data_IF_959777554749
#
_entry.id   IF_959777554749
#
_cell.length_a   1.000
_cell.length_b   1.000
_cell.length_c   1.000
_cell.angle_alpha   90.00
_cell.angle_beta   90.00
_cell.angle_gamma   90.00
#
_symmetry.space_group_name_H-M   'P 1'
#
loop_
_entity.id
_entity.type
_entity.pdbx_description
1 polymer ?
#
# COMPACT_ATOMS: atom_id res chain seq x y z
N UNK A 1 -16.16 -5.76 78.81
CA UNK A 1 -15.71 -4.95 77.96
C UNK A 1 -15.36 -5.54 76.61
N UNK A 2 -15.57 -5.07 75.20
CA UNK A 2 -15.51 -6.06 74.54
C UNK A 2 -14.58 -5.17 73.29
N UNK A 3 -13.23 -5.92 73.59
CA UNK A 3 -12.53 -4.54 72.29
C UNK A 3 -12.77 -4.98 70.55
N UNK A 4 -12.80 -3.74 69.79
CA UNK A 4 -13.20 -3.93 68.84
C UNK A 4 -11.69 -2.97 67.97
N UNK A 5 -11.26 -4.38 67.16
CA UNK A 5 -10.08 -3.89 66.49
C UNK A 5 -10.23 -3.20 65.69
N UNK A 6 -10.27 -1.82 65.11
CA UNK A 6 -10.34 -1.75 63.87
C UNK A 6 -9.65 -2.16 62.84
N UNK A 7 -10.60 -2.88 61.33
CA UNK A 7 -9.87 -3.55 60.27
C UNK A 7 -10.00 -2.23 59.37
N UNK A 8 -8.53 -1.67 59.15
CA UNK A 8 -8.31 -0.76 57.82
C UNK A 8 -8.04 -1.54 56.77
N UNK A 9 -9.04 -1.28 56.13
CA UNK A 9 -8.97 -2.23 54.48
C UNK A 9 -8.48 -0.82 53.09
N UNK A 10 -7.14 -0.92 53.15
CA UNK A 10 -6.40 -0.01 51.92
C UNK A 10 -6.90 -0.99 50.82
N UNK A 11 -7.70 0.19 49.63
CA UNK A 11 -8.05 0.04 48.83
C UNK A 11 -7.04 0.64 47.69
N UNK A 12 -6.41 -0.24 47.45
CA UNK A 12 -5.52 -0.44 45.73
C UNK A 12 -6.32 0.04 44.63
N UNK A 13 -6.40 1.39 44.20
CA UNK A 13 -7.12 1.64 42.91
C UNK A 13 -5.20 1.56 41.64
N UNK A 14 -5.74 0.41 40.99
CA UNK A 14 -4.12 0.27 40.01
C UNK A 14 -5.06 1.10 38.76
N UNK A 15 -4.30 1.91 38.51
CA UNK A 15 -4.40 2.26 37.18
C UNK A 15 -3.57 2.47 36.43
N UNK A 16 -4.42 1.67 35.02
CA UNK A 16 -3.60 0.61 34.48
C UNK A 16 -3.39 2.02 32.90
N UNK A 17 -1.76 3.13 33.44
CA UNK A 17 -1.93 3.92 31.79
C UNK A 17 -1.34 3.09 30.75
N UNK A 18 -2.37 2.73 29.75
CA UNK A 18 -1.95 2.53 28.66
C UNK A 18 -1.22 3.88 27.90
N UNK A 19 -0.01 4.02 27.35
CA UNK A 19 0.24 4.74 26.37
C UNK A 19 0.00 4.53 25.04
N UNK A 20 -1.13 5.06 24.47
CA UNK A 20 -1.23 5.12 22.88
C UNK A 20 -0.72 5.95 22.31
N UNK A 21 0.12 5.62 21.27
CA UNK A 21 0.58 6.79 19.90
C UNK A 21 -0.70 7.58 19.46
N UNK A 22 -0.15 9.23 20.04
CA UNK A 22 -1.63 9.86 20.07
C UNK A 22 -0.60 10.92 19.30
N UNK A 23 -1.64 11.32 18.10
CA UNK A 23 -1.19 13.03 17.65
C UNK A 23 -2.56 13.65 17.27
N UNK A 24 -2.36 14.76 17.89
CA UNK A 24 -3.67 15.93 17.22
C UNK A 24 -3.26 17.10 18.00
N UNK A 25 -4.16 17.80 17.67
CA UNK A 25 -3.90 19.68 18.13
C UNK A 25 -4.42 19.37 19.19
N UNK A 26 -3.80 21.03 19.79
CA UNK A 26 -4.07 20.89 21.54
C UNK A 26 -5.59 21.70 21.61
N UNK A 27 -5.83 21.70 22.77
CA UNK A 27 -6.84 21.75 22.99
C UNK A 27 -7.09 23.98 23.56
N UNK A 28 -5.70 24.40 23.03
CA UNK A 28 -5.65 25.43 22.53
C UNK A 28 -6.16 25.80 21.03
N UNK A 29 -6.87 24.86 20.28
CA UNK A 29 -6.26 24.45 18.39
C UNK A 29 -5.03 24.80 17.95
N UNK A 30 -3.87 24.00 18.13
CA UNK A 30 -2.56 24.02 17.64
C UNK A 30 -2.91 22.88 17.20
N UNK A 31 -2.31 23.03 15.70
CA UNK A 31 -1.99 22.02 15.02
C UNK A 31 -0.85 21.40 15.43
N UNK A 32 -0.65 19.85 16.13
CA UNK A 32 0.68 19.06 15.88
C UNK A 32 0.46 17.73 14.74
N UNK A 33 1.98 17.51 14.25
CA UNK A 33 2.17 16.68 13.95
C UNK A 33 3.38 15.90 13.75
N UNK A 34 3.77 14.47 13.73
CA UNK A 34 5.11 14.37 13.46
C UNK A 34 5.22 14.25 12.27
N UNK A 35 6.64 14.51 11.63
CA UNK A 35 7.33 14.40 10.63
C UNK A 35 8.97 13.25 10.06
N UNK A 36 8.56 12.55 9.63
CA UNK A 36 9.14 11.37 9.57
C UNK A 36 9.46 11.51 7.91
N UNK A 37 11.29 11.68 8.11
CA UNK A 37 11.97 12.29 7.01
C UNK A 37 13.24 11.01 6.65
N UNK A 38 13.14 10.42 5.57
CA UNK A 38 14.16 9.65 5.55
C UNK A 38 14.38 8.57 6.85
N UNK A 39 13.61 7.72 7.52
CA UNK A 39 13.84 7.37 9.08
C UNK A 39 12.24 6.52 9.35
N UNK A 40 12.30 5.68 9.85
CA UNK A 40 11.54 4.82 10.83
C UNK A 40 10.94 5.12 11.73
N UNK A 41 9.32 5.45 11.71
CA UNK A 41 9.14 5.61 12.94
C UNK A 41 7.78 4.30 13.51
N UNK A 42 8.62 3.75 14.32
CA UNK A 42 8.41 2.55 15.42
C UNK A 42 6.99 3.10 16.21
N UNK A 43 5.86 2.19 15.96
CA UNK A 43 5.01 2.34 17.16
C UNK A 43 4.62 1.02 17.21
N UNK A 44 4.66 0.53 18.66
CA UNK A 44 4.55 -0.59 19.44
C UNK A 44 2.93 -1.44 19.28
N UNK A 45 2.10 -0.48 19.12
CA UNK A 45 0.39 -1.01 19.05
C UNK A 45 -0.09 -0.57 18.29
N UNK A 46 -1.57 0.53 18.85
CA UNK A 46 -2.17 1.24 17.63
C UNK A 46 -1.71 2.69 17.90
N UNK A 47 -2.07 2.98 16.61
CA UNK A 47 -1.84 4.62 16.42
C UNK A 47 -3.22 5.42 16.60
N UNK A 48 -3.23 6.91 17.27
CA UNK A 48 -5.06 7.46 17.13
C UNK A 48 -4.25 8.78 16.72
N UNK A 49 -4.79 9.21 15.24
CA UNK A 49 -4.76 10.12 14.75
C UNK A 49 -6.09 11.26 15.02
N UNK A 50 -5.98 12.77 15.26
CA UNK A 50 -7.11 13.51 15.05
C UNK A 50 -6.72 14.18 14.32
N UNK A 51 -7.66 14.34 13.45
CA UNK A 51 -7.18 15.70 12.62
C UNK A 51 -7.27 17.07 13.21
N UNK A 52 -6.10 17.84 12.49
CA UNK A 52 -5.89 18.93 12.59
C UNK A 52 -6.57 20.23 11.98
N UNK A 53 -6.73 21.26 12.71
CA UNK A 53 -7.77 22.20 12.37
C UNK A 53 -7.25 22.94 10.58
N UNK A 54 -6.17 23.45 10.77
CA UNK A 54 -5.46 24.07 9.15
C UNK A 54 -5.32 22.75 8.36
N UNK A 55 -6.24 23.08 6.68
CA UNK A 55 -5.51 22.06 5.83
C UNK A 55 -4.29 22.07 5.30
N UNK A 56 -3.62 22.90 5.68
CA UNK A 56 -2.07 22.94 5.21
C UNK A 56 -1.07 21.97 6.40
N UNK A 57 -1.81 21.55 7.55
CA UNK A 57 -1.38 20.58 8.09
C UNK A 57 -1.94 19.91 9.02
N UNK A 58 -3.07 19.15 7.86
CA UNK A 58 -4.40 18.56 8.49
C UNK A 58 -4.04 17.09 8.85
N UNK A 59 -2.71 16.68 8.10
CA UNK A 59 -2.37 15.08 8.45
C UNK A 59 -1.87 15.11 10.07
N UNK A 60 -2.12 13.84 11.14
CA UNK A 60 -1.04 13.74 12.17
C UNK A 60 -0.04 12.80 11.55
N UNK A 61 0.51 13.00 10.67
CA UNK A 61 2.00 11.83 10.25
C UNK A 61 1.80 12.38 8.91
N UNK A 62 3.58 12.82 8.87
CA UNK A 62 3.88 12.80 7.42
C UNK A 62 5.31 11.70 7.11
N UNK A 63 5.06 11.36 6.18
CA UNK A 63 6.02 10.40 5.72
C UNK A 63 6.70 10.71 4.12
N UNK A 64 8.03 11.17 4.55
CA UNK A 64 8.50 12.05 3.35
C UNK A 64 10.11 11.27 3.04
N UNK A 65 10.81 11.73 1.94
CA UNK A 65 11.90 10.59 1.00
C UNK A 65 12.03 9.52 1.83
N UNK A 66 10.84 8.46 1.31
CA UNK A 66 11.01 7.02 2.32
C UNK A 66 10.81 7.00 3.41
N UNK A 67 10.60 7.54 4.15
CA UNK A 67 9.98 8.12 5.80
C UNK A 67 9.01 6.57 6.15
N UNK A 68 8.67 5.78 6.88
CA UNK A 68 7.65 4.63 7.30
C UNK A 68 7.14 4.58 8.40
N UNK A 69 6.54 4.36 8.60
CA UNK A 69 5.54 3.72 9.95
C UNK A 69 5.56 2.41 10.10
N UNK A 70 6.06 2.09 10.64
CA UNK A 70 6.33 0.71 11.41
C UNK A 70 5.49 0.02 12.89
N UNK A 71 4.41 -0.89 12.50
CA UNK A 71 3.87 -1.08 14.02
C UNK A 71 4.31 -2.86 14.36
N UNK A 72 3.57 -2.49 15.43
CA UNK A 72 4.78 -4.30 16.00
C UNK A 72 3.36 -4.84 16.02
N UNK A 73 4.55 -6.17 15.34
CA UNK A 73 4.21 -7.42 14.91
C UNK A 73 2.88 -7.98 15.80
N UNK A 74 3.26 -7.67 17.19
CA UNK A 74 2.40 -8.54 18.23
C UNK A 74 0.96 -7.41 18.45
N UNK A 75 0.52 -6.37 17.37
CA UNK A 75 -0.59 -5.55 17.75
C UNK A 75 -1.35 -6.48 17.46
N UNK A 76 -2.31 -6.05 18.76
CA UNK A 76 -3.50 -6.43 18.93
C UNK A 76 -4.97 -5.77 18.66
N UNK A 77 -4.73 -4.15 18.65
CA UNK A 77 -5.97 -3.11 18.57
C UNK A 77 -5.82 -2.12 17.45
N UNK A 78 -6.66 -1.98 16.56
CA UNK A 78 -6.63 -1.22 15.51
C UNK A 78 -6.37 0.15 15.80
N UNK A 79 -5.77 0.66 14.51
CA UNK A 79 -5.77 2.14 14.44
C UNK A 79 -7.16 2.77 14.69
N UNK A 80 -6.73 4.10 15.42
CA UNK A 80 -7.87 4.95 16.03
C UNK A 80 -8.10 6.45 15.42
N UNK A 81 -9.10 7.45 15.31
CA UNK A 81 -9.15 8.67 15.06
C UNK A 81 -9.53 8.84 13.46
N UNK A 82 -9.52 10.10 13.74
CA UNK A 82 -10.56 11.33 12.25
C UNK A 82 -9.13 11.68 11.82
N UNK A 83 -8.04 11.87 12.20
CA UNK A 83 -6.44 11.96 11.29
C UNK A 83 -6.50 11.38 10.50
N UNK A 84 -5.23 11.99 9.05
CA UNK A 84 -4.77 11.11 8.17
C UNK A 84 -3.07 10.92 8.43
N UNK A 85 -2.73 9.85 8.26
CA UNK A 85 -1.27 9.55 7.44
C UNK A 85 -1.06 10.30 6.24
N UNK A 86 -0.25 11.08 5.77
CA UNK A 86 0.44 11.14 4.66
C UNK A 86 1.98 10.57 3.74
N UNK A 87 1.39 9.83 3.06
CA UNK A 87 2.86 9.39 2.15
C UNK A 87 2.96 9.42 0.77
N UNK A 88 4.09 10.06 0.23
CA UNK A 88 4.53 10.40 -1.22
C UNK A 88 4.50 8.42 -1.99
N UNK A 89 3.88 8.19 -2.88
CA UNK A 89 4.59 7.73 -4.02
C UNK A 89 4.63 7.98 -5.28
N UNK A 90 4.89 7.36 -6.05
CA UNK A 90 5.50 8.05 -7.69
C UNK A 90 4.95 6.88 -8.54
N UNK A 91 4.36 7.17 -9.30
CA UNK A 91 4.14 6.48 -10.45
C UNK A 91 4.69 6.07 -11.78
N UNK A 92 5.18 4.76 -12.41
CA UNK A 92 6.20 5.00 -13.55
C UNK A 92 5.37 5.07 -15.05
N UNK A 93 3.79 5.57 -14.66
CA UNK A 93 2.73 5.35 -15.91
C UNK A 93 2.71 6.73 -16.43
N UNK A 94 2.42 6.98 -17.64
CA UNK A 94 1.82 8.26 -18.67
C UNK A 94 0.69 7.83 -18.79
N UNK A 95 -0.34 8.78 -19.68
CA UNK A 95 -1.58 8.45 -19.46
C UNK A 95 -2.48 7.43 -20.48
N UNK A 96 -1.66 6.51 -21.27
CA UNK A 96 -1.23 5.37 -21.78
C UNK A 96 -1.01 4.07 -20.78
N UNK A 97 -0.07 3.80 -20.03
CA UNK A 97 0.03 3.10 -19.07
C UNK A 97 -0.22 2.87 -18.26
N UNK A 98 0.00 1.41 -17.68
CA UNK A 98 -0.99 1.11 -15.75
C UNK A 98 -0.10 1.51 -14.83
N UNK A 99 -0.19 1.77 -13.65
CA UNK A 99 0.22 1.35 -12.59
C UNK A 99 -0.77 0.59 -11.63
N UNK A 100 -0.05 -0.86 -11.27
CA UNK A 100 -0.58 -1.62 -10.74
C UNK A 100 -0.30 -0.57 -8.79
N UNK A 101 -1.44 -0.89 -8.17
CA UNK A 101 -1.63 0.04 -6.82
C UNK A 101 -2.20 -1.07 -5.58
N UNK A 102 -1.58 -0.68 -4.47
CA UNK A 102 -2.42 -1.31 -3.37
C UNK A 102 -2.34 0.53 -2.47
N UNK A 103 -3.05 0.04 -1.41
CA UNK A 103 -3.08 1.53 -0.30
C UNK A 103 -2.83 1.12 1.09
N UNK A 104 -1.74 2.17 1.18
CA UNK A 104 -1.11 2.01 2.53
C UNK A 104 -2.29 2.53 3.52
N UNK A 105 -3.21 3.38 3.54
CA UNK A 105 -4.70 4.16 3.66
C UNK A 105 -5.60 3.52 3.59
N UNK A 106 -6.76 4.07 4.83
CA UNK A 106 -8.00 3.92 3.91
C UNK A 106 -8.97 4.79 4.68
N UNK A 107 -10.06 4.58 4.60
CA UNK A 107 -11.19 5.97 5.15
C UNK A 107 -10.92 5.48 6.75
N UNK A 108 -11.13 6.51 7.44
CA UNK A 108 -11.77 6.46 9.25
C UNK A 108 -12.55 5.66 9.33
N UNK A 109 -12.63 4.33 9.09
CA UNK A 109 -13.58 3.30 9.62
C UNK A 109 -13.58 2.36 11.62
N UNK A 110 -14.16 1.73 11.65
CA UNK A 110 -13.68 0.93 13.58
C UNK A 110 -11.99 0.51 13.11
N UNK A 111 -11.82 0.17 11.58
CA UNK A 111 -10.79 -0.62 11.89
C UNK A 111 -9.68 -0.06 10.53
N UNK A 112 -9.08 -0.79 9.29
CA UNK A 112 -8.30 -0.79 8.46
C UNK A 112 -9.64 -0.43 7.32
N UNK A 113 -9.87 0.57 7.00
CA UNK A 113 -11.11 1.40 5.98
C UNK A 113 -11.09 1.25 4.56
N UNK A 114 -11.74 1.08 4.02
CA UNK A 114 -12.08 1.08 2.47
C UNK A 114 -11.12 2.35 1.79
N UNK A 115 -10.56 1.95 0.75
CA UNK A 115 -9.06 3.12 0.16
C UNK A 115 -10.51 3.60 -1.68
N UNK A 116 -9.96 4.87 -2.20
CA UNK A 116 -10.98 5.42 -3.43
C UNK A 116 -10.09 6.36 -3.91
N UNK A 117 -9.90 6.47 -5.26
CA UNK A 117 -9.29 7.41 -5.68
C UNK A 117 -9.45 9.07 -5.09
N UNK A 118 -10.25 9.23 -4.02
CA UNK A 118 -10.33 10.62 -3.57
C UNK A 118 -9.44 10.96 -2.74
N UNK A 119 -8.94 9.62 -1.97
CA UNK A 119 -8.26 9.87 -0.92
C UNK A 119 -6.27 10.00 -1.73
N UNK A 120 -6.30 10.23 -2.81
CA UNK A 120 -4.86 10.88 -3.75
C UNK A 120 -4.99 12.53 -3.30
N UNK A 121 -3.72 12.95 -3.59
CA UNK A 121 -3.11 14.15 -3.58
C UNK A 121 -2.21 14.63 -4.26
N UNK A 122 -1.89 15.88 -4.71
CA UNK A 122 -1.07 15.87 -5.24
C UNK A 122 -0.51 16.94 -4.51
N UNK A 123 1.27 16.75 -4.64
CA UNK A 123 2.11 17.48 -3.29
C UNK A 123 2.05 19.04 -3.19
N UNK A 124 1.98 20.25 -3.04
CA UNK A 124 2.15 21.87 -2.65
C UNK A 124 3.62 21.95 -2.03
N UNK A 125 3.20 21.75 -0.56
CA UNK A 125 4.85 21.68 0.21
C UNK A 125 5.00 20.49 0.56
N UNK A 126 5.46 20.55 2.04
CA UNK A 126 6.24 19.77 2.77
C UNK A 126 4.55 18.91 3.26
N UNK A 127 3.94 19.98 3.78
CA UNK A 127 2.48 19.15 4.60
C UNK A 127 1.21 19.18 4.27
N UNK A 128 1.37 20.25 3.25
CA UNK A 128 0.38 20.58 2.28
C UNK A 128 0.34 19.57 1.18
N UNK A 129 -0.93 19.08 0.67
CA UNK A 129 -1.11 18.47 -0.92
C UNK A 129 -2.64 18.73 -1.31
N UNK A 130 -2.72 19.20 -2.74
CA UNK A 130 -4.43 19.82 -2.71
C UNK A 130 -4.78 17.91 -3.05
N UNK A 131 -5.93 18.24 -3.01
CA UNK A 131 -6.79 16.87 -3.38
C UNK A 131 -6.60 16.79 -4.61
N UNK A 132 -6.89 15.58 -5.36
CA UNK A 132 -7.05 15.09 -6.66
C UNK A 132 -8.66 14.89 -7.35
N UNK A 133 -8.89 15.93 -8.23
CA UNK A 133 -10.41 15.59 -8.68
C UNK A 133 -10.63 14.53 -9.65
N UNK A 134 -11.46 14.14 -9.89
CA UNK A 134 -11.80 12.96 -10.67
C UNK A 134 -12.43 13.53 -12.28
N UNK A 135 -12.13 12.47 -13.27
CA UNK A 135 -12.98 12.69 -14.62
C UNK A 135 -13.33 11.06 -14.80
N UNK A 136 -14.02 11.81 -15.73
CA UNK A 136 -14.96 10.38 -16.80
C UNK A 136 -14.04 9.66 -18.06
N UNK A 137 -13.30 10.80 -18.09
CA UNK A 137 -12.31 11.33 -19.26
C UNK A 137 -11.72 10.09 -19.33
N UNK A 138 -11.43 9.88 -20.58
CA UNK A 138 -9.77 8.39 -20.97
C UNK A 138 -8.54 9.87 -20.04
N UNK A 139 -8.30 10.16 -20.37
CA UNK A 139 -7.02 11.20 -19.59
C UNK A 139 -7.71 11.51 -18.68
N UNK A 140 -6.46 11.82 -17.34
CA UNK A 140 -6.62 12.84 -16.33
C UNK A 140 -5.02 13.70 -16.77
N UNK A 141 -5.50 14.50 -15.99
CA UNK A 141 -3.93 15.83 -16.21
C UNK A 141 -3.20 15.93 -14.69
N UNK A 142 -2.05 16.44 -15.15
CA UNK A 142 -1.27 16.28 -13.82
C UNK A 142 -1.58 17.51 -13.58
N UNK A 143 -1.74 18.89 -13.52
CA UNK A 143 -2.07 20.01 -12.80
C UNK A 143 -3.33 21.00 -13.94
N UNK A 144 -4.34 21.42 -12.96
CA UNK A 144 -4.31 20.68 -11.72
C UNK A 144 -4.95 18.79 -12.05
N UNK A 145 -4.28 18.23 -10.56
CA UNK A 145 -4.21 16.45 -10.55
C UNK A 145 -5.92 16.54 -10.96
N UNK A 146 -5.93 15.83 -11.74
CA UNK A 146 -6.94 14.99 -12.10
C UNK A 146 -7.01 13.35 -12.96
N UNK A 147 -7.96 12.79 -11.40
CA UNK A 147 -7.36 11.14 -11.90
C UNK A 147 -8.95 10.39 -12.86
N UNK A 148 -8.40 9.92 -13.62
CA UNK A 148 -9.44 9.15 -14.36
C UNK A 148 -10.26 7.90 -14.37
N UNK A 149 -11.14 8.37 -13.70
CA UNK A 149 -11.86 7.20 -13.27
C UNK A 149 -12.04 5.63 -13.50
N UNK A 150 -12.05 5.94 -15.01
CA UNK A 150 -12.36 5.07 -16.44
C UNK A 150 -11.24 3.78 -16.11
N UNK A 151 -10.39 4.03 -15.29
CA UNK A 151 -9.14 2.91 -15.36
C UNK A 151 -9.19 2.42 -13.91
N UNK A 152 -9.98 2.51 -13.03
CA UNK A 152 -9.87 2.19 -11.76
C UNK A 152 -10.63 0.64 -11.39
N UNK A 153 -9.88 -0.25 -11.98
CA UNK A 153 -10.23 -1.78 -11.62
C UNK A 153 -9.81 -2.70 -10.53
N UNK A 154 -10.12 -3.32 -9.97
CA UNK A 154 -9.45 -4.31 -8.97
C UNK A 154 -9.83 -5.95 -10.26
N UNK A 155 -8.97 -6.87 -9.38
CA UNK A 155 -8.91 -7.87 -10.45
C UNK A 155 -8.87 -9.11 -9.45
N UNK A 156 -10.10 -10.40 -9.70
CA UNK A 156 -9.99 -11.92 -8.84
C UNK A 156 -10.82 -12.43 -10.13
N UNK A 157 -9.97 -13.28 -10.54
CA UNK A 157 -10.63 -14.32 -11.39
C UNK A 157 -9.30 -15.09 -11.88
N UNK A 158 -10.04 -16.21 -13.24
CA UNK A 158 -8.92 -16.95 -13.66
C UNK A 158 -8.61 -16.09 -15.38
N UNK A 159 -9.15 -14.92 -15.83
CA UNK A 159 -9.03 -14.92 -16.79
C UNK A 159 -9.20 -13.34 -17.04
N UNK A 160 -9.68 -12.55 -18.08
CA UNK A 160 -9.51 -11.20 -18.94
C UNK A 160 -10.88 -10.68 -17.82
N UNK A 161 -11.93 -11.71 -17.73
CA UNK A 161 -12.92 -11.45 -17.17
C UNK A 161 -13.09 -10.57 -15.56
N UNK A 162 -11.63 -11.37 -15.17
CA UNK A 162 -11.80 -11.32 -13.29
C UNK A 162 -11.58 -9.41 -13.51
N UNK A 163 -11.07 -8.91 -14.19
CA UNK A 163 -11.54 -6.94 -14.01
C UNK A 163 -12.73 -6.73 -13.55
N UNK A 164 -12.70 -6.10 -12.39
CA UNK A 164 -13.96 -5.14 -11.61
C UNK A 164 -13.99 -3.75 -11.60
N UNK A 165 -14.53 -2.98 -12.24
CA UNK A 165 -15.15 -1.75 -11.88
C UNK A 165 -14.87 -1.08 -10.85
N UNK A 166 -14.14 -0.55 -10.19
CA UNK A 166 -14.67 0.22 -9.35
C UNK A 166 -14.56 1.81 -9.30
N UNK A 167 -14.38 2.80 -10.68
CA UNK A 167 -14.32 3.97 -10.63
C UNK A 167 -14.03 4.90 -9.62
N UNK A 168 -14.62 6.06 -9.12
CA UNK A 168 -14.52 6.93 -8.15
C UNK A 168 -14.98 6.15 -6.91
N UNK A 169 -15.70 5.09 -6.68
CA UNK A 169 -15.86 4.63 -5.02
C UNK A 169 -14.84 4.33 -4.68
N UNK A 170 -15.29 4.66 -3.33
CA UNK A 170 -15.13 4.04 -1.94
C UNK A 170 -14.85 2.31 -1.76
N UNK A 171 -14.21 2.13 -2.46
CA UNK A 171 -14.58 0.60 -2.28
C UNK A 171 -13.82 -0.46 -2.57
N UNK A 172 -12.25 -0.13 -2.52
CA UNK A 172 -10.77 -1.15 -2.22
C UNK A 172 -10.83 -1.30 -1.08
N UNK A 173 -11.00 -2.65 -0.90
CA UNK A 173 -10.85 -3.37 0.83
C UNK A 173 -8.91 -2.92 0.89
N UNK A 174 -8.45 -3.49 2.16
CA UNK A 174 -6.92 -3.34 2.51
C UNK A 174 -6.25 -4.51 1.44
N UNK A 175 -5.28 -4.44 1.42
CA UNK A 175 -4.37 -5.59 0.72
C UNK A 175 -4.66 -5.94 -1.07
N UNK A 176 -6.32 -5.68 -1.45
CA UNK A 176 -6.09 -5.50 -2.65
C UNK A 176 -5.69 -4.05 -3.61
N UNK A 177 -5.06 -4.53 -4.47
CA UNK A 177 -4.89 -4.06 -5.49
C UNK A 177 -5.76 -3.44 -6.37
N UNK A 178 -5.33 -2.27 -7.12
CA UNK A 178 -6.00 -1.75 -8.78
C UNK A 178 -4.94 -0.84 -9.58
N UNK A 179 -5.69 -1.75 -10.82
CA UNK A 179 -5.01 -0.52 -11.97
C UNK A 179 -5.72 1.13 -11.73
N UNK A 180 -4.73 1.32 -12.31
CA UNK A 180 -4.90 2.59 -12.59
C UNK A 180 -3.53 3.37 -13.86
N UNK A 181 -4.07 4.36 -15.14
CA UNK A 181 -3.30 5.24 -15.77
C UNK A 181 -3.03 6.19 -15.09
N UNK A 182 -1.77 6.25 -15.51
CA UNK A 182 -1.00 7.53 -14.78
C UNK A 182 -1.69 8.96 -15.73
N UNK A 183 -1.45 10.51 -15.68
CA UNK A 183 -1.93 11.46 -15.77
C UNK A 183 -0.88 11.83 -17.19
N UNK A 184 -2.46 13.18 -17.96
CA UNK A 184 -1.97 13.56 -18.93
C UNK A 184 -0.57 14.77 -18.70
N UNK A 185 0.60 15.36 -19.10
CA UNK A 185 0.91 17.09 -19.09
C UNK A 185 2.27 16.81 -17.82
N UNK A 186 2.70 18.05 -17.52
CA UNK A 186 3.37 17.89 -16.43
C UNK A 186 2.79 18.92 -15.31
N UNK A 187 3.85 18.47 -14.03
CA UNK A 187 3.59 19.34 -12.67
C UNK A 187 4.77 19.73 -12.29
N UNK A 188 5.56 21.33 -12.60
CA UNK A 188 6.37 21.59 -12.18
C UNK A 188 6.57 22.43 -10.85
N UNK A 189 5.67 21.79 -10.04
CA UNK A 189 5.77 21.44 -8.85
C UNK A 189 6.75 21.42 -8.10
N UNK A 190 7.95 21.62 -7.03
CA UNK A 190 8.97 21.09 -6.70
C UNK A 190 8.22 20.99 -4.97
N UNK A 191 8.71 19.67 -4.40
CA UNK A 191 8.31 19.09 -3.13
C UNK A 191 9.63 18.44 -2.95
N UNK A 192 10.22 18.67 -1.51
CA UNK A 192 11.40 17.94 -1.05
C UNK A 192 12.37 18.04 -2.19
N UNK A 193 12.78 18.78 -3.09
CA UNK A 193 13.60 18.97 -4.58
C UNK A 193 13.26 18.07 -5.39
N UNK A 194 12.00 17.41 -5.52
CA UNK A 194 11.10 16.30 -6.31
C UNK A 194 10.51 17.13 -7.08
N UNK A 195 10.22 17.11 -8.90
CA UNK A 195 9.22 17.47 -9.42
C UNK A 195 8.00 16.57 -9.24
N UNK A 196 6.80 17.11 -9.31
CA UNK A 196 5.72 16.29 -9.14
C UNK A 196 5.38 15.39 -10.30
N UNK A 197 5.23 16.11 -11.71
CA UNK A 197 5.31 15.13 -12.36
C UNK A 197 6.39 15.66 -14.07
N UNK A 198 7.07 15.23 -14.30
CA UNK A 198 8.31 15.65 -15.52
C UNK A 198 8.13 14.77 -16.29
N UNK A 199 6.19 14.28 -16.76
CA UNK A 199 5.74 13.80 -17.87
C UNK A 199 5.59 12.24 -17.78
N UNK A 200 5.32 11.85 -17.11
CA UNK A 200 4.89 10.64 -16.60
C UNK A 200 5.28 9.51 -15.38
N UNK A 201 5.36 10.79 -14.65
CA UNK A 201 6.05 9.90 -12.81
C UNK A 201 5.02 11.02 -12.43
N UNK A 202 4.07 10.71 -12.02
CA UNK A 202 3.04 11.54 -11.21
C UNK A 202 3.57 11.18 -9.66
N UNK A 203 3.79 11.78 -8.38
CA UNK A 203 3.62 11.74 -7.50
C UNK A 203 2.42 12.42 -6.87
N UNK A 204 2.13 11.57 -6.07
CA UNK A 204 0.65 10.97 -5.44
C UNK A 204 0.86 11.02 -4.06
N UNK A 205 0.41 11.53 -3.10
CA UNK A 205 -0.09 11.88 -1.74
C UNK A 205 -1.25 10.93 -1.33
N UNK A 206 -0.77 9.55 -0.64
CA UNK A 206 -1.99 8.76 -0.08
C UNK A 206 -2.34 9.04 1.14
N UNK A 207 -3.71 9.64 0.90
CA UNK A 207 -4.15 10.62 2.74
C UNK A 207 -5.43 9.45 3.16
N UNK A 208 -4.92 9.20 4.17
CA UNK A 208 -6.37 8.43 5.26
C UNK A 208 -5.91 7.95 6.60
N UNK A 209 -6.29 6.79 7.09
CA UNK A 209 -5.96 6.50 8.06
C UNK A 209 -5.06 5.22 7.69
N UNK A 210 -3.82 5.22 8.39
CA UNK A 210 -2.66 3.95 8.27
C UNK A 210 -3.04 2.56 8.60
N UNK A 211 -3.66 1.92 7.31
CA UNK A 211 -3.51 0.39 7.67
C UNK A 211 -2.99 -0.14 8.62
N UNK A 212 -2.94 -1.23 9.07
CA UNK A 212 -2.30 -2.02 10.32
C UNK A 212 -2.90 -3.71 10.64
N UNK A 213 -2.32 -4.22 11.01
CA UNK A 213 -2.73 -5.95 11.76
C UNK A 213 -2.36 -6.34 10.71
N UNK A 214 -3.07 -7.94 10.87
CA UNK A 214 -3.48 -8.57 9.93
C UNK A 214 -4.13 -8.54 9.17
N UNK A 215 -3.93 -8.51 7.62
CA UNK A 215 -5.38 -8.40 6.60
C UNK A 215 -4.99 -9.71 5.60
N UNK A 216 -6.21 -10.24 6.03
CA UNK A 216 -6.94 -11.44 4.68
C UNK A 216 -7.55 -11.15 3.92
N UNK A 217 -7.33 -12.28 2.93
CA UNK A 217 -7.51 -11.75 1.22
C UNK A 217 -8.23 -13.47 1.03
N UNK A 218 -9.34 -13.75 0.79
CA UNK A 218 -9.45 -14.94 0.22
C UNK A 218 -9.15 -15.13 -1.31
N UNK A 219 -8.60 -16.40 -1.78
CA UNK A 219 -8.06 -16.74 -3.10
C UNK A 219 -8.26 -18.51 -3.26
N UNK A 220 -9.08 -18.23 -3.99
CA UNK A 220 -9.22 -19.96 -4.48
C UNK A 220 -8.17 -20.52 -5.79
N UNK A 221 -7.98 -21.86 -5.93
CA UNK A 221 -7.17 -22.31 -6.48
C UNK A 221 -7.10 -21.76 -7.68
N UNK A 222 -5.88 -21.82 -8.42
CA UNK A 222 -6.23 -21.38 -9.97
C UNK A 222 -6.17 -19.77 -10.00
N UNK A 223 -7.07 -19.19 -9.09
CA UNK A 223 -7.43 -17.89 -9.37
C UNK A 223 -6.15 -16.92 -9.43
N UNK A 224 -6.09 -15.80 -10.15
CA UNK A 224 -5.41 -14.78 -10.05
C UNK A 224 -5.93 -13.65 -9.28
N UNK A 225 -5.60 -13.12 -8.31
CA UNK A 225 -5.62 -11.93 -7.42
C UNK A 225 -4.78 -10.61 -7.79
N UNK A 226 -5.23 -9.43 -7.77
CA UNK A 226 -4.27 -8.48 -7.96
C UNK A 226 -4.47 -7.65 -6.34
N UNK A 227 -3.36 -8.14 -5.69
CA UNK A 227 -3.03 -7.28 -4.27
C UNK A 227 -1.89 -6.74 -4.13
N UNK A 228 -1.32 -5.89 -3.21
CA UNK A 228 -0.35 -5.08 -2.73
C UNK A 228 0.19 -4.68 -1.94
N UNK A 229 0.70 -4.34 -1.50
CA UNK A 229 2.08 -3.76 -0.05
C UNK A 229 0.80 -2.99 0.62
N UNK A 230 0.08 -3.07 1.56
CA UNK A 230 -1.25 -2.70 2.52
C UNK A 230 -0.57 -1.61 3.29
N UNK A 231 0.50 -1.30 3.60
CA UNK A 231 1.45 -0.61 4.69
C UNK A 231 2.18 0.38 4.53
N UNK A 232 2.23 1.55 5.03
CA UNK A 232 2.74 2.51 5.01
C UNK A 232 4.65 2.21 5.55
N UNK A 233 4.48 1.37 4.54
CA UNK A 233 6.46 0.67 5.24
C UNK A 233 6.75 -0.08 4.08
N UNK A 234 7.62 -0.25 3.96
CA UNK A 234 8.30 -1.35 2.85
C UNK A 234 8.23 -3.08 3.59
N UNK A 235 7.50 -3.60 2.89
CA UNK A 235 7.03 -5.06 3.17
C UNK A 235 8.11 -6.25 2.67
N UNK A 236 8.69 -6.78 3.63
CA UNK A 236 9.31 -8.55 2.71
C UNK A 236 8.93 -8.92 1.89
N UNK A 237 8.74 -8.64 0.63
CA UNK A 237 7.73 -9.52 -0.10
C UNK A 237 8.16 -11.22 -0.50
N UNK A 238 9.54 -11.29 0.23
CA UNK A 238 9.96 -12.78 0.70
C UNK A 238 9.55 -13.62 1.73
N UNK A 239 9.77 -12.82 2.84
CA UNK A 239 8.96 -13.64 3.54
C UNK A 239 7.46 -13.73 3.26
N UNK A 240 6.71 -12.84 2.89
CA UNK A 240 5.03 -13.15 2.75
C UNK A 240 5.29 -14.22 1.54
N UNK A 241 5.90 -14.24 0.59
CA UNK A 241 5.39 -15.25 -0.55
C UNK A 241 5.80 -16.72 0.40
N UNK A 242 6.51 -16.40 1.13
CA UNK A 242 7.28 -17.89 1.50
C UNK A 242 6.20 -18.27 2.50
N UNK A 243 5.55 -17.36 3.89
CA UNK A 243 4.32 -17.64 4.34
C UNK A 243 3.40 -17.77 3.84
N UNK A 244 3.11 -17.73 2.54
CA UNK A 244 1.85 -17.62 2.13
C UNK A 244 2.10 -18.59 0.65
N UNK A 245 2.74 -19.73 0.82
CA UNK A 245 3.06 -20.58 -0.03
C UNK A 245 3.71 -22.18 0.54
N UNK A 246 3.50 -23.13 0.19
CA UNK A 246 3.87 -24.49 0.56
C UNK A 246 3.45 -24.88 2.03
N UNK A 247 3.81 -25.71 2.50
CA UNK A 247 3.00 -26.32 3.95
C UNK A 247 4.41 -26.58 4.51
N UNK A 248 3.57 -26.79 6.16
CA UNK A 248 4.73 -26.84 6.95
C UNK A 248 5.64 -25.63 7.84
N UNK A 249 6.93 -26.06 8.30
CA UNK A 249 7.57 -25.04 9.22
C UNK A 249 8.90 -24.84 8.16
N UNK A 250 9.10 -23.86 7.49
CA UNK A 250 10.95 -23.80 7.50
C UNK A 250 12.07 -23.16 8.28
N UNK A 251 12.03 -23.40 8.73
CA UNK A 251 13.86 -22.85 9.74
C UNK A 251 14.31 -22.27 9.24
N UNK A 252 14.39 -21.02 9.47
CA UNK A 252 15.98 -19.73 8.61
C UNK A 252 16.47 -18.97 9.80
N UNK A 253 17.68 -18.86 9.02
CA UNK A 253 18.80 -17.98 10.11
C UNK A 253 18.07 -16.28 9.94
N UNK A 254 17.44 -16.10 9.40
CA UNK A 254 16.89 -14.53 9.33
C UNK A 254 15.69 -14.49 9.83
N UNK A 255 14.86 -15.32 10.05
CA UNK A 255 13.15 -14.90 9.99
C UNK A 255 12.94 -16.31 11.54
N UNK A 256 13.92 -16.74 12.23
CA UNK A 256 13.07 -17.76 13.00
C UNK A 256 12.90 -18.70 12.40
N UNK A 257 11.55 -19.36 12.40
CA UNK A 257 10.52 -20.88 11.80
C UNK A 257 9.08 -19.73 11.48
N UNK A 258 9.40 -20.03 9.73
CA UNK A 258 8.38 -19.20 9.16
C UNK A 258 7.63 -20.46 8.87
N UNK A 259 5.98 -20.37 9.51
CA UNK A 259 5.04 -20.63 9.15
C UNK A 259 4.34 -20.38 7.60
N UNK A 260 4.17 -22.22 6.92
CA UNK A 260 4.08 -21.65 5.51
C UNK A 260 2.44 -22.59 5.59
N UNK A 261 1.78 -21.84 4.51
CA UNK A 261 0.47 -21.53 4.25
C UNK A 261 0.30 -22.21 2.79
N UNK A 262 -0.28 -23.41 2.26
CA UNK A 262 -0.54 -23.51 0.88
C UNK A 262 -1.37 -22.83 0.07
N UNK A 263 -1.25 -21.23 -0.06
CA UNK A 263 -2.14 -20.64 -0.25
C UNK A 263 -1.92 -19.94 -1.47
N UNK A 264 -0.73 -19.76 -1.99
CA UNK A 264 -0.35 -19.24 -3.26
C UNK A 264 0.99 -20.09 -4.06
N UNK A 265 1.35 -20.22 -5.18
CA UNK A 265 2.48 -20.42 -5.93
C UNK A 265 3.57 -20.17 -5.38
N UNK A 266 3.80 -19.27 -4.42
CA UNK A 266 4.51 -18.46 -4.01
C UNK A 266 5.76 -17.45 -4.67
N UNK A 267 5.00 -16.94 -6.13
CA UNK A 267 5.53 -16.30 -7.12
C UNK A 267 4.79 -15.12 -6.97
N UNK A 268 5.54 -13.66 -7.38
CA UNK A 268 4.20 -12.15 -7.72
C UNK A 268 4.96 -11.77 -9.12
N UNK A 269 3.43 -11.52 -9.54
CA UNK A 269 4.05 -11.14 -10.99
C UNK A 269 4.23 -9.47 -11.17
N UNK A 270 4.49 -9.10 -11.60
CA UNK A 270 4.31 -7.12 -12.07
C UNK A 270 4.14 -6.83 -13.14
N UNK A 271 3.00 -6.40 -13.62
CA UNK A 271 2.89 -5.82 -15.10
C UNK A 271 3.98 -4.67 -14.96
N UNK A 272 4.84 -5.04 -16.32
CA UNK A 272 5.42 -3.94 -17.06
C UNK A 272 5.18 -3.66 -18.74
N UNK A 273 5.33 -2.33 -19.37
CA UNK A 273 4.44 -2.09 -20.20
C UNK A 273 5.64 -1.23 -21.16
N UNK A 274 5.55 -1.21 -22.92
CA UNK A 274 6.67 -0.25 -23.47
C UNK A 274 6.25 1.07 -22.80
N UNK A 275 7.43 1.46 -22.47
CA UNK A 275 6.99 3.26 -21.92
C UNK A 275 6.46 4.18 -23.48
N UNK A 276 5.82 5.29 -23.11
CA UNK A 276 4.93 6.11 -23.98
C UNK A 276 4.53 5.54 -24.94
N UNK A 277 3.18 4.66 -24.43
CA UNK A 277 2.29 4.33 -25.21
C UNK A 277 1.76 5.18 -26.09
N UNK A 278 0.71 5.11 -27.00
CA UNK A 278 -0.41 6.28 -27.30
C UNK A 278 -1.79 6.37 -27.63
N UNK A 279 -2.34 5.07 -26.83
CA UNK A 279 -3.79 3.92 -27.53
C UNK A 279 -4.39 3.85 -26.11
N UNK A 280 -5.55 3.58 -26.06
CA UNK A 280 -6.34 3.39 -24.96
C UNK A 280 -6.71 2.06 -24.82
N UNK A 281 -6.59 1.26 -26.65
CA UNK A 281 -7.46 0.19 -26.84
C UNK A 281 -6.18 -1.31 -26.29
N UNK A 282 -7.29 -2.32 -26.08
CA UNK A 282 -6.32 -3.05 -25.24
C UNK A 282 -5.23 -3.53 -26.27
N UNK A 283 -5.74 -3.77 -27.55
CA UNK A 283 -5.04 -4.51 -28.53
C UNK A 283 -3.53 -3.96 -28.98
N UNK A 284 -3.66 -2.52 -28.93
CA UNK A 284 -2.38 -2.18 -28.96
C UNK A 284 -1.42 -2.00 -27.74
N UNK A 285 -1.96 -2.61 -27.02
CA UNK A 285 -0.79 -2.53 -25.76
C UNK A 285 0.45 -3.77 -25.88
N UNK A 286 1.79 -3.36 -25.60
CA UNK A 286 3.02 -3.88 -25.51
C UNK A 286 3.26 -3.88 -23.84
N UNK A 287 3.44 -5.01 -23.56
CA UNK A 287 3.89 -5.53 -21.90
C UNK A 287 3.65 -6.75 -21.68
N UNK A 288 4.07 -7.49 -20.73
CA UNK A 288 3.87 -8.24 -20.11
C UNK A 288 4.11 -8.69 -18.10
N UNK A 289 4.45 -9.77 -18.05
CA UNK A 289 4.33 -9.56 -16.26
C UNK A 289 5.96 -10.14 -15.94
N UNK A 290 6.50 -9.56 -15.13
CA UNK A 290 7.79 -9.65 -14.54
C UNK A 290 7.63 -10.69 -13.59
N UNK A 291 8.93 -11.61 -13.00
CA UNK A 291 8.38 -12.49 -12.01
C UNK A 291 8.91 -12.15 -10.96
N UNK A 292 8.89 -12.51 -9.92
CA UNK A 292 9.82 -12.59 -8.72
C UNK A 292 9.52 -14.09 -7.75
N UNK A 293 10.60 -14.65 -7.33
CA UNK A 293 10.56 -15.94 -6.55
C UNK A 293 11.31 -15.40 -5.51
N UNK A 294 11.42 -15.84 -4.32
CA UNK A 294 12.58 -15.92 -2.78
C UNK A 294 13.39 -16.89 -3.40
N UNK A 295 13.09 -17.68 -4.30
CA UNK A 295 14.05 -19.37 -4.04
C UNK A 295 14.39 -19.76 -3.00
N UNK A 296 14.66 -19.36 -1.87
CA UNK A 296 15.05 -20.11 -0.42
C UNK A 296 14.88 -18.70 0.18
N UNK A 297 14.45 -18.87 1.63
CA UNK A 297 14.60 -17.81 2.77
C UNK A 297 16.06 -16.73 2.82
N UNK A 298 15.82 -15.89 3.38
CA UNK A 298 16.92 -15.41 3.55
C UNK A 298 17.88 -14.75 2.14
N UNK A 299 17.67 -15.37 1.32
CA UNK A 299 18.20 -14.76 -0.18
C UNK A 299 17.13 -13.41 -0.59
N UNK A 300 18.22 -12.58 -1.83
CA UNK A 300 17.87 -11.75 -2.27
C UNK A 300 16.48 -12.18 -2.91
N UNK A 301 16.47 -13.22 -3.68
CA UNK A 301 15.22 -13.89 -4.83
C UNK A 301 15.75 -13.79 -5.76
N UNK A 302 15.00 -14.06 -6.84
CA UNK A 302 15.44 -14.12 -8.18
C UNK A 302 14.42 -13.01 -9.05
N UNK A 303 14.48 -11.90 -9.58
CA UNK A 303 13.68 -11.48 -10.59
C UNK A 303 13.52 -11.77 -12.14
N UNK A 304 12.94 -12.06 -12.99
CA UNK A 304 13.24 -12.27 -14.64
C UNK A 304 11.86 -11.23 -15.19
N UNK A 305 12.38 -10.12 -15.69
CA UNK A 305 11.81 -9.20 -16.43
C UNK A 305 11.11 -9.87 -17.25
N UNK A 306 9.95 -9.14 -17.79
CA UNK A 306 8.62 -9.93 -18.43
C UNK A 306 9.36 -9.50 -19.76
N UNK A 307 9.44 -10.74 -21.07
CA UNK A 307 9.45 -10.46 -22.47
C UNK A 307 8.66 -9.96 -22.66
N UNK A 308 8.14 -8.49 -23.29
CA UNK A 308 7.20 -8.15 -23.90
C UNK A 308 6.33 -8.80 -25.11
N UNK A 309 4.82 -8.71 -25.01
CA UNK A 309 4.15 -9.20 -25.99
C UNK A 309 3.27 -8.09 -26.58
N UNK A 310 2.83 -8.43 -27.95
CA UNK A 310 1.85 -7.48 -28.17
C UNK A 310 0.30 -8.44 -28.16
N UNK A 311 -0.62 -7.44 -27.84
CA UNK A 311 -1.94 -8.55 -27.43
C UNK A 311 -2.90 -8.00 -28.69
N UNK A 312 -2.93 -7.71 -29.91
CA UNK A 312 -3.45 -7.39 -31.26
C UNK A 312 -4.33 -8.67 -31.44
N UNK A 313 -4.31 -8.92 -32.89
CA UNK A 313 -5.51 -10.29 -33.40
C UNK A 313 -4.80 -11.76 -32.87
N UNK A 314 -3.47 -11.51 -32.58
CA UNK A 314 -2.42 -12.47 -32.80
C UNK A 314 -1.87 -12.24 -31.62
N UNK A 315 -1.42 -12.96 -30.59
CA UNK A 315 -0.62 -12.69 -29.56
C UNK A 315 0.79 -12.56 -30.16
N UNK A 316 1.70 -11.73 -30.33
CA UNK A 316 3.54 -11.78 -30.57
C UNK A 316 4.12 -11.86 -29.89
N UNK A 317 4.94 -12.66 -29.48
CA UNK A 317 6.46 -12.12 -28.86
C UNK A 317 7.48 -11.44 -29.50
N UNK A 318 7.61 -10.08 -28.54
CA UNK A 318 8.81 -9.11 -29.08
C UNK A 318 9.89 -8.98 -28.89
N UNK A 319 11.02 -8.53 -29.07
CA UNK A 319 12.14 -8.44 -28.77
C UNK A 319 12.61 -7.49 -27.69
N UNK A 320 11.75 -6.75 -27.43
CA UNK A 320 11.78 -5.62 -26.03
C UNK A 320 11.88 -6.09 -24.58
N UNK A 321 12.39 -6.51 -23.71
CA UNK A 321 12.19 -6.92 -22.24
C UNK A 321 11.75 -5.61 -21.44
N UNK A 322 10.98 -5.64 -20.18
CA UNK A 322 10.91 -4.92 -18.99
C UNK A 322 12.17 -4.47 -18.64
N UNK A 323 11.48 -3.63 -17.41
CA UNK A 323 13.26 -3.37 -16.22
C UNK A 323 13.23 -3.99 -15.41
N UNK A 324 14.86 -4.63 -14.81
CA UNK A 324 15.16 -5.00 -13.80
C UNK A 324 14.76 -4.20 -12.59
N UNK A 325 14.05 -4.86 -11.70
CA UNK A 325 13.62 -4.54 -10.27
C UNK A 325 14.35 -5.56 -9.32
N UNK A 326 15.01 -5.07 -7.82
CA UNK A 326 15.41 -5.82 -6.60
C UNK A 326 13.80 -5.26 -6.12
N UNK A 327 13.05 -7.15 -6.29
CA UNK A 327 12.40 -6.94 -5.61
C UNK A 327 11.73 -7.78 -4.19
N UNK A 328 13.30 -8.03 -3.57
CA UNK A 328 12.73 -8.29 -2.02
C UNK A 328 12.18 -7.71 -0.85
N UNK A 329 12.16 -5.91 -1.49
CA UNK A 329 11.29 -5.38 -0.50
C UNK A 329 10.49 -4.66 -1.28
N UNK A 330 9.51 -4.82 -1.21
CA UNK A 330 8.37 -4.65 -1.66
C UNK A 330 7.68 -2.73 -0.92
N UNK A 331 8.08 -1.51 -2.51
CA UNK A 331 7.66 -0.31 -1.85
C UNK A 331 5.90 -0.20 -1.19
N UNK A 332 5.48 1.04 -0.97
CA UNK A 332 4.39 1.41 -0.50
C UNK A 332 3.50 1.40 -1.03
N UNK A 333 2.34 0.77 -1.13
CA UNK A 333 1.66 0.32 -2.09
C UNK A 333 1.78 0.11 -3.75
N UNK A 334 2.74 -0.64 -3.57
CA UNK A 334 3.36 -1.39 -4.97
C UNK A 334 2.31 -2.47 -4.96
N UNK A 335 1.55 -2.61 -6.31
CA UNK A 335 0.54 -3.52 -6.31
C UNK A 335 0.94 -5.32 -7.29
N UNK A 336 0.91 -6.35 -7.50
CA UNK A 336 1.05 -6.99 -7.86
C UNK A 336 0.33 -8.79 -8.29
N UNK A 337 0.16 -9.55 -8.94
CA UNK A 337 -0.88 -10.38 -9.09
C UNK A 337 -0.20 -11.58 -8.26
N UNK A 338 -0.90 -12.76 -7.39
CA UNK A 338 -0.59 -13.76 -7.15
C UNK A 338 -1.21 -14.88 -8.05
N UNK A 339 -1.04 -16.12 -7.78
CA UNK A 339 -2.01 -16.82 -8.03
C UNK A 339 -2.48 -18.36 -6.87
N UNK A 340 -3.33 -18.51 -6.90
CA UNK A 340 -4.27 -19.33 -5.57
C UNK A 340 -3.68 -20.48 -6.16
N UNK A 341 -3.45 -21.60 -4.84
CA UNK A 341 -3.32 -22.77 -4.78
C UNK A 341 -4.43 -23.35 -3.82
N UNK A 342 -5.65 -22.44 -2.90
CA UNK A 342 -6.19 -23.17 -2.63
C UNK A 342 -6.79 -23.28 -1.46
N UNK A 343 -6.53 -23.33 -0.34
CA UNK A 343 -6.41 -23.90 1.09
C UNK A 343 -6.35 -23.11 2.17
N UNK A 344 -6.03 -21.80 1.46
CA UNK A 344 -6.52 -20.84 2.95
C UNK A 344 -6.37 -19.40 2.49
N UNK A 345 -6.64 -18.53 3.65
CA UNK A 345 -6.61 -17.65 3.01
C UNK A 345 -4.93 -16.35 3.07
N UNK A 346 -5.09 -15.99 1.75
CA UNK A 346 -3.87 -14.61 1.75
C UNK A 346 -3.52 -14.03 2.62
N UNK A 347 -2.59 -13.70 3.90
CA UNK A 347 -2.38 -12.77 4.81
C UNK A 347 -1.43 -11.78 4.70
N UNK A 348 -1.65 -10.75 4.82
CA UNK A 348 -0.32 -9.55 5.00
C UNK A 348 -0.25 -9.51 6.22
N UNK A 349 0.62 -9.45 7.09
CA UNK A 349 0.91 -9.23 8.36
C UNK A 349 2.01 -8.13 9.00
N UNK A 350 1.68 -7.45 9.88
CA UNK A 350 2.52 -6.80 10.59
C UNK A 350 4.61 -7.23 10.43
N UNK A 351 4.34 -8.29 10.94
CA UNK A 351 6.01 -9.18 11.35
C UNK A 351 6.33 -8.59 9.74
N UNK A 352 6.47 -8.84 8.35
CA UNK A 352 6.31 -8.71 7.07
C UNK A 352 6.98 -7.53 6.55
N UNK A 353 6.97 -6.32 8.24
CA UNK A 353 7.18 -4.97 7.43
C UNK A 353 8.37 -5.02 8.16
N UNK A 354 9.45 -4.47 6.75
CA UNK A 354 10.74 -4.09 6.90
C UNK A 354 11.15 -2.65 6.83
N UNK A 355 12.05 -1.79 7.16
CA UNK A 355 12.54 -0.85 7.12
C UNK A 355 13.82 -0.84 5.77
N UNK A 356 13.27 -0.15 4.52
CA UNK A 356 13.82 -0.70 3.36
C UNK A 356 13.84 0.96 2.50
N UNK A 357 14.54 0.98 1.80
CA UNK A 357 14.90 2.26 0.80
C UNK A 357 14.82 1.63 -0.32
#
# INVERSE_FOLDING_TARGET
>A
MRRILPFMAILFIGHWCNAQFFVGPSPSNEDHYVYVQDAMLFVANDVHLNKNYNSETGAGIYLRKGGQLIQGKDQTTPNTGNGDLSVYQTGSAGAFDYNYWASPVGNSAEKNGLFGISMFHSPQTLTYSRPASHTSSLNGSANPLSISDRWIYTFSGIDYYGWYFIGSGTAIPPGYGFSMKGVQGTDDTVVEGTVNNPGGAQRYDFRGRPNSGNIQIPIAAEEIILVGNPYPSSLDLSLFLLENSGSGNLSTSCYGVVERKNTTTGIAYFWDSQENGNSHNLEDYIGGYGTFSPVAACTAGIYEPPVFKSYGSVETVTSQKGKEYERRFLPVGQGFMVIGTGEEDLTFKNSQRVFSR
#
